data_IF_415305908738
#
_entry.id   IF_415305908738
#
_cell.length_a   1.000
_cell.length_b   1.000
_cell.length_c   1.000
_cell.angle_alpha   90.00
_cell.angle_beta   90.00
_cell.angle_gamma   90.00
#
_symmetry.space_group_name_H-M   'P 1'
#
loop_
_entity.id
_entity.type
_entity.pdbx_description
1 polymer ?
#
# COMPACT_ATOMS: atom_id res chain seq x y z
N UNK A 1 -0.50 -7.08 -3.49
CA UNK A 1 -0.56 -6.24 -2.30
C UNK A 1 -1.35 -7.17 -1.54
N UNK A 2 -2.78 -7.37 -1.58
CA UNK A 2 -4.15 -8.16 -0.44
C UNK A 2 -3.19 -9.09 0.05
N UNK A 3 -2.22 -9.99 -0.24
CA UNK A 3 -1.69 -10.96 0.54
C UNK A 3 -0.55 -10.56 1.15
N UNK A 4 0.26 -9.53 0.79
CA UNK A 4 1.23 -9.04 1.58
C UNK A 4 0.95 -8.03 2.79
N UNK A 5 -0.25 -6.93 2.28
CA UNK A 5 -0.69 -6.42 3.60
C UNK A 5 -1.52 -7.34 5.00
N UNK A 6 -2.12 -8.63 4.75
CA UNK A 6 -2.58 -9.57 5.41
C UNK A 6 -1.35 -9.63 6.08
N UNK A 7 -0.17 -9.79 5.74
CA UNK A 7 0.85 -10.30 7.19
C UNK A 7 2.00 -8.90 8.41
N UNK A 8 0.79 -7.70 7.56
CA UNK A 8 1.55 -6.61 8.39
C UNK A 8 1.85 -6.78 9.78
N UNK A 9 2.85 -6.24 9.97
CA UNK A 9 3.83 -6.34 11.09
C UNK A 9 4.19 -5.03 11.39
N UNK A 10 4.43 -4.91 12.53
CA UNK A 10 5.56 -3.51 12.94
C UNK A 10 7.23 -3.97 12.33
N UNK A 11 7.88 -2.44 11.62
CA UNK A 11 8.68 -2.35 11.21
C UNK A 11 10.15 -2.71 12.18
N UNK A 12 11.07 -3.21 11.95
CA UNK A 12 12.15 -3.29 12.76
C UNK A 12 12.90 -2.01 13.60
N UNK A 13 13.14 -1.21 12.52
CA UNK A 13 13.13 -0.08 13.39
C UNK A 13 11.79 0.71 14.71
N UNK A 14 11.28 0.07 14.70
CA UNK A 14 9.62 0.23 15.63
C UNK A 14 8.82 0.61 15.38
N UNK A 15 9.02 1.20 13.40
CA UNK A 15 7.83 1.89 12.95
C UNK A 15 6.41 1.04 13.41
N UNK A 16 5.26 2.13 13.17
CA UNK A 16 3.87 1.26 13.61
C UNK A 16 3.68 0.22 12.26
N UNK A 17 2.78 -0.60 12.31
CA UNK A 17 2.44 -1.49 11.07
C UNK A 17 2.17 -0.73 9.94
N UNK A 18 1.33 0.19 10.01
CA UNK A 18 0.94 1.12 8.89
C UNK A 18 2.20 2.63 8.74
N UNK A 19 2.75 2.67 7.74
CA UNK A 19 3.43 4.03 7.92
C UNK A 19 2.74 4.87 7.09
N UNK A 20 1.92 4.88 6.33
CA UNK A 20 0.94 6.23 5.29
C UNK A 20 -0.30 5.75 4.64
N UNK A 21 -1.40 6.26 4.73
CA UNK A 21 -2.98 5.44 4.58
C UNK A 21 -3.09 6.65 3.78
N UNK A 22 -2.86 7.11 2.57
CA UNK A 22 -3.46 8.16 1.95
C UNK A 22 -4.15 7.49 0.51
N UNK A 23 -5.31 7.98 -0.24
CA UNK A 23 -6.29 7.89 -1.34
C UNK A 23 -5.46 7.49 -2.72
N UNK A 24 -3.69 7.85 -2.73
CA UNK A 24 -3.71 7.49 -3.63
C UNK A 24 -1.90 6.22 -3.39
N UNK A 25 -1.09 6.28 -2.07
CA UNK A 25 -0.52 5.52 -1.57
C UNK A 25 -0.86 5.24 0.08
N UNK A 26 -0.10 3.79 0.04
CA UNK A 26 0.09 2.73 1.52
C UNK A 26 0.88 1.85 1.33
N UNK A 27 1.46 2.85 2.69
CA UNK A 27 2.73 2.24 3.09
C UNK A 27 2.20 1.20 4.30
N UNK A 28 3.33 0.19 4.14
CA UNK A 28 2.77 -0.87 5.57
C UNK A 28 4.42 -1.69 5.67
N UNK A 29 4.64 -2.71 6.98
CA UNK A 29 5.64 -3.31 7.02
C UNK A 29 5.12 -4.79 7.20
N UNK A 30 5.89 -5.39 6.53
CA UNK A 30 5.42 -6.72 6.65
C UNK A 30 7.05 -7.85 5.70
N UNK A 31 7.50 -8.87 6.57
CA UNK A 31 8.29 -9.39 5.42
C UNK A 31 7.27 -10.17 4.33
N UNK A 32 7.45 -10.23 3.15
CA UNK A 32 6.93 -10.54 1.91
C UNK A 32 7.81 -11.80 1.31
N UNK A 33 8.73 -11.96 1.71
CA UNK A 33 9.82 -13.51 1.02
C UNK A 33 10.15 -14.20 2.03
N UNK A 34 9.39 -13.86 3.21
CA UNK A 34 9.84 -15.24 4.21
C UNK A 34 11.57 -15.18 4.54
N UNK A 35 12.29 -14.56 4.93
CA UNK A 35 13.44 -14.24 5.34
C UNK A 35 13.61 -14.39 6.52
N UNK A 36 12.34 -13.57 7.44
CA UNK A 36 11.85 -13.23 8.70
C UNK A 36 12.61 -11.69 9.11
N UNK A 37 13.24 -10.97 7.95
CA UNK A 37 13.09 -9.63 7.97
C UNK A 37 11.92 -8.61 7.86
N UNK A 38 12.18 -7.17 7.76
CA UNK A 38 10.50 -6.83 7.90
C UNK A 38 10.93 -5.79 6.83
N UNK A 39 10.34 -5.49 5.66
CA UNK A 39 10.49 -5.00 4.65
C UNK A 39 9.42 -3.43 4.87
N UNK A 40 9.54 -2.40 4.47
CA UNK A 40 9.18 -1.26 3.86
C UNK A 40 8.56 -1.49 2.64
N UNK A 41 6.98 -1.84 2.72
CA UNK A 41 6.63 -1.57 1.12
C UNK A 41 5.53 -0.77 1.08
N UNK A 42 6.01 -0.15 -0.34
CA UNK A 42 4.75 1.36 -0.71
C UNK A 42 4.10 1.06 -1.99
N UNK A 43 2.81 1.17 -1.72
CA UNK A 43 1.88 0.94 -3.33
C UNK A 43 1.39 1.89 -3.11
N UNK A 44 1.59 2.86 -4.42
CA UNK A 44 1.57 4.07 -4.87
C UNK A 44 1.09 4.00 -6.56
N UNK A 45 0.15 5.30 -6.90
CA UNK A 45 0.38 5.51 -8.33
C UNK A 45 1.12 6.87 -8.58
N UNK A 46 1.95 6.83 -9.82
CA UNK A 46 2.36 7.95 -10.33
C UNK A 46 1.86 8.34 -11.47
N UNK A 47 1.99 9.71 -11.87
CA UNK A 47 1.30 10.53 -13.19
C UNK A 47 2.42 10.29 -14.18
N UNK A 48 2.29 9.41 -15.16
CA UNK A 48 3.50 8.95 -16.24
C UNK A 48 3.25 9.98 -17.39
N UNK A 49 4.25 9.76 -18.44
CA UNK A 49 4.08 10.45 -19.79
C UNK A 49 4.62 9.42 -20.12
N UNK A 50 3.51 8.30 -21.06
CA UNK A 50 2.02 9.20 -21.65
C UNK A 50 1.12 8.82 -20.48
N UNK A 51 0.81 7.91 -19.68
CA UNK A 51 -0.06 7.24 -18.80
C UNK A 51 0.17 7.11 -17.50
N UNK A 52 -0.42 7.09 -16.60
CA UNK A 52 -0.20 7.02 -15.01
C UNK A 52 -0.11 5.73 -14.76
N UNK A 53 0.75 5.15 -13.66
CA UNK A 53 1.65 4.07 -13.55
C UNK A 53 1.58 3.60 -11.94
N UNK A 54 0.51 2.52 -11.60
CA UNK A 54 0.41 1.76 -10.21
C UNK A 54 1.59 0.95 -10.01
N UNK A 55 2.32 1.43 -9.19
CA UNK A 55 3.80 1.15 -8.83
C UNK A 55 3.64 0.57 -7.36
N UNK A 56 4.85 -0.30 -7.03
CA UNK A 56 5.00 -0.76 -5.50
C UNK A 56 6.47 -0.79 -5.55
N UNK A 57 7.28 -0.06 -4.62
CA UNK A 57 8.47 0.51 -3.52
C UNK A 57 8.41 -0.63 -2.71
N UNK A 58 9.45 -1.62 -2.34
CA UNK A 58 10.28 -2.09 -1.24
C UNK A 58 11.60 -1.30 -0.98
N UNK A 59 11.60 -1.33 0.51
CA UNK A 59 13.15 -1.11 0.91
C UNK A 59 13.36 -2.26 2.32
N UNK A 60 14.51 -3.23 2.00
CA UNK A 60 15.15 -3.80 3.15
C UNK A 60 15.28 -2.71 4.27
N UNK A 61 15.23 -3.27 5.44
CA UNK A 61 15.56 -2.93 6.56
C UNK A 61 17.25 -3.29 6.76
N UNK A 62 17.48 -1.78 7.29
CA UNK A 62 19.51 -1.76 7.01
C UNK A 62 19.67 -1.62 8.28
N UNK A 63 20.59 -2.35 8.77
CA UNK A 63 21.47 -2.93 9.93
C UNK A 63 22.66 -1.81 9.89
N UNK A 64 22.82 -0.74 10.79
CA UNK A 64 24.13 -0.06 11.18
C UNK A 64 24.34 -0.16 12.19
N UNK A 65 25.28 -1.65 12.71
CA UNK A 65 25.57 -1.71 14.00
C UNK A 65 24.38 -1.79 15.34
N UNK A 66 23.60 -2.29 14.85
CA UNK A 66 22.12 -2.59 15.70
C UNK A 66 21.11 -1.42 15.79
N UNK A 67 21.46 -0.46 14.76
CA UNK A 67 20.72 0.45 14.78
C UNK A 67 19.84 0.26 13.32
N UNK A 68 18.57 0.05 13.25
CA UNK A 68 17.78 -0.21 11.91
C UNK A 68 17.11 1.08 10.94
N UNK A 69 17.08 0.99 9.97
CA UNK A 69 16.36 2.09 9.49
C UNK A 69 16.15 1.53 7.81
N UNK A 70 15.50 2.40 6.72
CA UNK A 70 15.13 2.06 5.90
C UNK A 70 14.61 3.16 4.73
N UNK A 71 16.05 2.95 3.80
CA UNK A 71 16.42 3.84 3.70
C UNK A 71 16.12 4.41 2.31
N UNK A 72 15.51 5.83 1.91
CA UNK A 72 14.57 5.80 0.56
C UNK A 72 15.75 5.68 -0.81
N UNK A 73 16.46 5.73 -0.96
CA UNK A 73 17.55 5.50 -1.75
C UNK A 73 18.00 4.41 -2.28
N UNK A 74 17.61 3.06 -1.35
CA UNK A 74 17.61 1.91 -1.70
C UNK A 74 16.62 1.51 -2.05
N UNK A 75 14.88 2.13 -2.27
CA UNK A 75 13.46 2.00 -2.73
C UNK A 75 13.98 1.07 -3.95
N UNK A 76 13.63 -0.37 -4.06
CA UNK A 76 13.29 -1.15 -5.09
C UNK A 76 11.98 -0.93 -5.82
N UNK A 77 11.64 -0.13 -6.84
CA UNK A 77 10.40 0.38 -7.43
C UNK A 77 9.72 -0.70 -8.67
N UNK A 78 8.97 -1.29 -8.57
CA UNK A 78 8.49 -2.47 -9.36
C UNK A 78 7.07 -1.39 -10.22
N UNK A 79 6.85 -1.40 -11.63
CA UNK A 79 5.99 -1.05 -11.77
C UNK A 79 4.63 -2.70 -12.06
N UNK A 80 3.40 -2.38 -11.59
CA UNK A 80 2.81 -3.22 -11.85
C UNK A 80 1.60 -3.07 -13.16
N UNK A 81 0.97 -1.39 -12.52
CA UNK A 81 -0.13 -1.69 -14.26
C UNK A 81 0.48 -0.11 -14.47
N UNK A 82 -0.32 -0.54 -15.95
CA UNK A 82 -0.17 0.90 -16.25
C UNK A 82 -1.54 1.58 -16.99
N UNK A 83 -1.31 2.54 -17.42
CA UNK A 83 -3.12 3.23 -17.51
C UNK A 83 -3.90 3.21 -16.62
N UNK A 84 -3.57 3.75 -15.18
CA UNK A 84 -4.42 3.65 -14.19
C UNK A 84 -5.22 4.89 -14.33
N UNK A 85 -6.43 5.16 -14.25
CA UNK A 85 -7.37 6.18 -14.57
C UNK A 85 -8.30 6.24 -13.47
N UNK A 86 -8.19 6.58 -12.16
CA UNK A 86 -9.06 6.19 -10.78
C UNK A 86 -9.63 7.57 -10.75
N UNK A 87 -11.12 7.49 -10.66
CA UNK A 87 -12.09 8.43 -10.29
C UNK A 87 -12.98 7.75 -9.51
N UNK A 88 -12.68 7.10 -8.47
CA UNK A 88 -12.14 7.05 -6.91
C UNK A 88 -11.46 6.85 -6.62
N UNK A 89 -10.63 7.31 -5.25
CA UNK A 89 -10.08 7.10 -4.31
C UNK A 89 -9.10 5.07 -4.81
N UNK A 90 -7.44 4.97 -4.76
CA UNK A 90 -7.33 3.88 -5.08
C UNK A 90 -7.16 2.92 -3.95
N UNK A 91 -7.01 3.91 -2.75
CA UNK A 91 -7.25 3.16 -1.53
C UNK A 91 -8.21 3.37 -0.56
N UNK A 92 -8.96 2.69 -0.31
CA UNK A 92 -9.88 3.17 0.67
C UNK A 92 -9.70 2.33 2.24
N UNK A 93 -9.90 3.01 3.31
CA UNK A 93 -9.58 2.58 4.73
C UNK A 93 -11.15 2.14 5.81
N UNK A 94 -10.82 1.25 6.26
CA UNK A 94 -12.11 0.39 7.06
C UNK A 94 -11.89 0.34 8.80
N UNK A 95 -12.56 0.97 9.73
CA UNK A 95 -12.33 0.63 10.95
C UNK A 95 -12.76 -0.78 11.37
N UNK A 96 -12.71 -1.04 12.76
CA UNK A 96 -13.18 -2.45 13.07
C UNK A 96 -14.96 -3.04 13.03
N UNK A 97 -15.43 -2.07 12.74
CA UNK A 97 -16.71 -2.08 12.63
C UNK A 97 -17.30 -1.85 11.04
N UNK A 98 -15.97 -2.00 10.20
CA UNK A 98 -16.24 -1.86 8.12
C UNK A 98 -17.02 -0.75 8.06
N UNK A 99 -16.91 0.55 8.72
CA UNK A 99 -17.00 1.84 8.52
C UNK A 99 -15.56 2.31 7.49
N UNK A 100 -16.48 3.23 6.84
CA UNK A 100 -15.07 3.93 6.27
C UNK A 100 -14.67 5.20 6.70
N UNK A 101 -13.03 4.62 7.23
CA UNK A 101 -12.13 5.99 7.70
C UNK A 101 -12.25 6.73 6.51
N UNK A 102 -13.08 7.83 6.31
CA UNK A 102 -12.88 9.19 5.28
C UNK A 102 -11.69 10.47 5.81
N UNK A 103 -11.59 10.66 6.95
CA UNK A 103 -10.56 11.42 8.16
C UNK A 103 -9.17 10.96 7.67
N UNK A 104 -8.10 11.84 6.85
CA UNK A 104 -7.01 10.48 6.85
C UNK A 104 -5.88 11.23 7.88
N UNK A 105 -5.99 11.31 8.83
CA UNK A 105 -5.25 11.63 10.60
C UNK A 105 -5.74 10.29 10.91
N UNK A 106 -6.90 9.86 11.05
CA UNK A 106 -7.22 8.35 11.65
C UNK A 106 -6.64 7.16 11.33
N UNK A 107 -7.11 6.94 9.38
CA UNK A 107 -6.65 5.92 8.68
C UNK A 107 -5.43 5.11 9.28
N UNK A 108 -4.31 5.89 9.59
CA UNK A 108 -3.39 5.37 10.72
C UNK A 108 -3.34 3.99 11.37
N UNK A 109 -4.24 4.84 12.15
CA UNK A 109 -4.19 3.98 13.94
C UNK A 109 -5.58 3.19 13.88
N UNK A 110 -6.47 3.54 13.12
CA UNK A 110 -7.99 2.62 13.31
C UNK A 110 -8.58 2.14 12.36
N UNK A 111 -7.80 1.80 11.00
CA UNK A 111 -7.30 1.01 9.67
C UNK A 111 -7.46 -0.28 10.27
N UNK A 112 -8.79 -1.17 10.12
CA UNK A 112 -8.72 -2.84 9.81
C UNK A 112 -8.86 -3.62 8.87
N UNK A 113 -9.26 -2.94 7.67
CA UNK A 113 -9.42 -3.01 6.24
C UNK A 113 -8.88 -2.55 5.26
N UNK A 114 -7.85 -3.07 4.49
CA UNK A 114 -7.73 -1.54 3.50
C UNK A 114 -8.45 -2.08 2.29
N UNK A 115 -8.94 -1.58 1.25
CA UNK A 115 -9.45 -1.92 -0.08
C UNK A 115 -8.38 -1.06 -0.69
N UNK A 116 -8.46 -1.87 -2.11
CA UNK A 116 -7.65 -1.26 -3.25
C UNK A 116 -8.45 -1.59 -4.72
N UNK A 117 -8.25 -0.73 -5.10
CA UNK A 117 -9.45 -0.13 -6.23
C UNK A 117 -8.51 -0.08 -7.23
N UNK A 118 -8.67 -0.63 -8.48
CA UNK A 118 -8.02 0.03 -9.79
C UNK A 118 -8.36 0.00 -10.99
N UNK A 119 -8.93 1.14 -11.59
CA UNK A 119 -9.77 1.32 -12.74
C UNK A 119 -8.39 1.76 -13.79
N UNK A 120 -8.21 0.91 -14.74
CA UNK A 120 -6.84 0.36 -16.10
C UNK A 120 -7.93 0.90 -17.19
N UNK A 121 -7.47 1.83 -17.89
CA UNK A 121 -8.14 1.92 -19.38
C UNK A 121 -7.04 2.52 -20.33
N UNK A 122 -6.92 0.95 -21.04
CA UNK A 122 -5.86 0.95 -22.15
C UNK A 122 -6.22 1.69 -23.58
N UNK A 123 -7.20 2.67 -23.54
CA UNK A 123 -7.83 3.78 -24.56
C UNK A 123 -8.65 4.77 -23.86
N UNK A 124 -7.56 5.71 -23.35
CA UNK A 124 -8.28 6.95 -23.09
C UNK A 124 -9.31 7.40 -23.59
N UNK A 125 -9.29 7.47 -24.73
CA UNK A 125 -10.56 8.00 -25.99
C UNK A 125 -11.52 7.06 -26.00
N UNK A 126 -11.48 5.98 -25.17
CA UNK A 126 -13.21 4.96 -25.11
C UNK A 126 -13.19 4.27 -23.79
N UNK A 127 -13.71 5.55 -23.33
CA UNK A 127 -14.33 4.95 -21.58
C UNK A 127 -15.30 3.85 -21.67
N UNK A 128 -15.90 3.28 -22.77
CA UNK A 128 -16.38 1.24 -22.18
C UNK A 128 -15.61 0.77 -22.35
N UNK A 129 -14.03 0.82 -21.94
CA UNK A 129 -13.26 -0.02 -22.10
C UNK A 129 -12.40 -0.36 -20.73
N UNK A 130 -13.31 -0.03 -19.30
CA UNK A 130 -12.30 0.03 -18.90
C UNK A 130 -12.38 -1.66 -17.86
N UNK A 131 -11.38 -1.87 -17.39
CA UNK A 131 -10.92 -2.71 -16.71
C UNK A 131 -10.73 -2.59 -15.01
N UNK A 132 -11.33 -3.23 -13.94
CA UNK A 132 -11.80 -2.59 -12.63
C UNK A 132 -11.42 -3.75 -12.20
N UNK A 133 -10.43 -3.30 -11.26
CA UNK A 133 -9.83 -4.79 -10.38
C UNK A 133 -9.81 -4.26 -9.23
N UNK A 134 -10.21 -5.19 -8.02
CA UNK A 134 -11.11 -4.93 -6.51
C UNK A 134 -10.15 -5.75 -5.58
N UNK A 135 -9.88 -5.42 -4.40
CA UNK A 135 -8.98 -6.68 -3.31
C UNK A 135 -9.26 -6.23 -2.05
N UNK A 136 -9.26 -6.49 -1.19
CA UNK A 136 -9.60 -6.09 0.04
C UNK A 136 -8.43 -6.91 1.29
N UNK A 137 -8.00 -6.33 2.07
CA UNK A 137 -7.18 -6.92 3.04
C UNK A 137 -7.17 -6.85 4.43
N UNK A 138 -7.30 -7.64 5.32
CA UNK A 138 -7.84 -7.46 6.81
C UNK A 138 -6.49 -7.27 7.23
N UNK A 139 -5.69 -6.10 8.24
CA UNK A 139 -4.73 -5.69 8.87
C UNK A 139 -4.50 -6.97 10.04
N UNK A 140 -3.96 -7.95 10.21
CA UNK A 140 -3.85 -8.52 11.24
C UNK A 140 -3.69 -8.36 12.76
N UNK A 141 -2.71 -7.69 12.77
CA UNK A 141 -1.77 -7.12 13.80
C UNK A 141 -2.58 -6.27 14.29
N UNK A 142 -3.53 -5.39 14.01
CA UNK A 142 -4.51 -4.34 15.17
C UNK A 142 -5.32 -4.50 15.10
N UNK A 143 -5.88 -6.37 15.36
CA UNK A 143 -6.64 -7.02 16.55
C UNK A 143 -5.84 -6.99 17.85
N UNK A 144 -6.81 -5.61 18.72
CA UNK A 144 -6.43 -5.71 20.06
C UNK A 144 -6.95 -7.23 20.22
N UNK A 145 -6.03 -7.38 21.58
CA UNK A 145 -6.21 -8.25 22.46
C UNK A 145 -7.83 -7.88 23.20
#
# INVERSE_FOLDING_TARGET
MVQEARKTRSGEDGSYSIGRADDGEFIFYSDIDKDNSVERVRYFWEAGEPTNVFKKGVIEPFDDQGVISYPLAQEQITSLSSFVYNDPPIFKYFDNSNQEIVEPGSRILETRLVQVYLVINIDPGKSYQNFELSGSAQIRNLKEE
#
